data_IF_697475296545
#
_entry.id   IF_697475296545
#
_cell.length_a   1.000
_cell.length_b   1.000
_cell.length_c   1.000
_cell.angle_alpha   90.00
_cell.angle_beta   90.00
_cell.angle_gamma   90.00
#
_symmetry.space_group_name_H-M   'P 1'
#
loop_
_entity.id
_entity.type
_entity.pdbx_description
1 polymer ?
#
# COMPACT_ATOMS: atom_id res chain seq x y z
N UNK A 1 -2.63 -6.38 5.30
CA UNK A 1 -1.40 -7.53 3.97
C UNK A 1 -0.55 -7.22 3.39
N UNK A 2 0.03 -5.86 3.62
CA UNK A 2 1.82 -5.36 3.48
C UNK A 2 2.05 -5.93 5.21
N UNK A 3 1.77 -5.52 6.24
CA UNK A 3 2.16 -5.73 7.36
C UNK A 3 2.32 -7.19 7.97
N UNK A 4 1.16 -7.56 7.30
CA UNK A 4 1.09 -9.41 7.69
C UNK A 4 2.29 -10.09 6.78
N UNK A 5 2.26 -9.50 5.38
CA UNK A 5 3.05 -10.39 4.26
C UNK A 5 4.62 -10.02 4.62
N UNK A 6 5.06 -8.95 5.57
CA UNK A 6 6.30 -9.00 5.56
C UNK A 6 6.62 -9.34 6.85
N UNK A 7 5.58 -9.45 7.97
CA UNK A 7 5.40 -10.36 8.79
C UNK A 7 5.94 -11.98 8.67
N UNK A 8 5.55 -11.94 7.89
CA UNK A 8 5.15 -13.62 7.47
C UNK A 8 6.62 -13.76 6.80
N UNK A 9 6.84 -13.35 6.10
CA UNK A 9 8.59 -13.06 5.38
C UNK A 9 9.55 -13.28 6.13
N UNK A 10 9.93 -12.07 6.88
CA UNK A 10 10.83 -11.93 7.80
C UNK A 10 11.06 -12.34 8.81
N UNK A 11 9.78 -12.50 10.00
CA UNK A 11 9.63 -13.00 11.12
C UNK A 11 8.93 -14.07 11.79
N UNK A 12 7.96 -14.56 10.91
CA UNK A 12 6.83 -15.50 11.33
C UNK A 12 7.99 -17.25 11.39
N UNK A 13 7.63 -17.84 12.48
CA UNK A 13 8.17 -19.08 12.22
C UNK A 13 7.23 -20.08 11.57
N UNK A 14 7.12 -20.54 10.67
CA UNK A 14 6.58 -21.88 9.85
C UNK A 14 6.21 -22.58 10.39
N UNK A 15 7.37 -23.03 10.78
CA UNK A 15 7.75 -24.33 11.91
C UNK A 15 7.18 -24.75 12.89
N UNK A 16 7.23 -23.67 13.49
CA UNK A 16 6.06 -23.50 15.10
C UNK A 16 4.91 -23.47 14.69
N UNK A 17 4.61 -22.57 14.05
CA UNK A 17 3.43 -22.41 13.81
C UNK A 17 2.27 -23.03 13.23
N UNK A 18 3.10 -24.14 12.66
CA UNK A 18 2.42 -25.15 11.41
C UNK A 18 1.76 -24.69 10.22
N UNK A 19 2.28 -23.63 9.49
CA UNK A 19 2.08 -22.68 8.84
C UNK A 19 1.96 -23.15 7.43
N UNK A 20 1.22 -24.06 6.90
CA UNK A 20 1.19 -24.39 5.35
C UNK A 20 0.43 -23.57 4.08
N UNK A 21 -0.69 -22.89 5.03
CA UNK A 21 -1.68 -22.31 3.80
C UNK A 21 -0.81 -20.63 3.55
N UNK A 22 -0.63 -20.65 2.08
CA UNK A 22 -0.69 -18.94 1.53
C UNK A 22 -1.56 -18.00 2.14
N UNK A 23 -2.52 -18.30 2.27
CA UNK A 23 -3.40 -16.81 3.13
C UNK A 23 -3.78 -16.74 4.14
N UNK A 24 -3.18 -17.83 5.11
CA UNK A 24 -3.10 -17.34 6.19
C UNK A 24 -1.55 -16.88 6.92
N UNK A 25 -0.98 -16.81 5.25
CA UNK A 25 0.41 -16.11 5.70
C UNK A 25 0.44 -14.88 5.25
N UNK A 26 -0.29 -14.33 4.31
CA UNK A 26 -0.87 -13.08 3.90
C UNK A 26 -1.52 -12.47 4.77
N UNK A 27 -2.43 -12.94 5.23
CA UNK A 27 -3.84 -12.31 6.09
C UNK A 27 -3.75 -12.96 7.59
N UNK A 28 -2.62 -12.69 8.60
CA UNK A 28 -2.10 -13.58 9.56
C UNK A 28 -2.66 -12.22 10.47
N UNK A 29 -4.24 -12.09 11.51
CA UNK A 29 -4.80 -11.26 12.21
C UNK A 29 -3.66 -10.80 13.37
N UNK A 30 -2.88 -12.55 13.74
CA UNK A 30 -1.50 -11.68 14.70
C UNK A 30 -0.46 -11.24 14.37
N UNK A 31 -0.10 -11.20 13.60
CA UNK A 31 1.24 -10.56 13.00
C UNK A 31 1.49 -8.86 13.86
N UNK A 32 0.71 -7.96 14.14
CA UNK A 32 1.08 -6.88 14.72
C UNK A 32 0.98 -7.05 15.97
N UNK A 33 0.52 -7.93 16.73
CA UNK A 33 0.65 -8.37 18.34
C UNK A 33 1.72 -9.23 18.40
N UNK A 34 2.26 -10.09 17.22
CA UNK A 34 3.56 -10.92 17.49
C UNK A 34 4.58 -10.44 17.35
N UNK A 35 4.65 -9.15 16.31
CA UNK A 35 5.80 -8.27 16.31
C UNK A 35 5.83 -7.46 17.81
N UNK A 36 5.20 -6.69 18.51
CA UNK A 36 4.83 -6.28 19.10
C UNK A 36 5.57 -6.83 20.67
N UNK A 37 5.33 -8.15 20.51
CA UNK A 37 5.32 -9.24 21.88
C UNK A 37 6.92 -9.60 21.62
N UNK A 38 7.85 -9.83 20.38
CA UNK A 38 9.09 -9.51 20.01
C UNK A 38 10.12 -8.56 20.02
N UNK A 39 9.39 -7.89 20.42
CA UNK A 39 10.21 -6.20 20.24
C UNK A 39 9.75 -4.81 19.15
N UNK A 40 10.00 -4.41 19.74
CA UNK A 40 9.82 -2.54 18.68
C UNK A 40 10.43 -2.86 17.89
N UNK A 41 11.34 -3.39 17.22
CA UNK A 41 12.34 -3.63 16.50
C UNK A 41 11.49 -4.20 14.76
N UNK A 42 10.50 -5.19 15.57
CA UNK A 42 10.30 -5.78 14.19
C UNK A 42 8.46 -5.06 13.93
N UNK A 43 8.50 -4.85 14.98
CA UNK A 43 6.99 -3.90 14.94
C UNK A 43 7.24 -2.72 14.09
N UNK A 44 8.03 -2.02 14.17
CA UNK A 44 8.32 -0.73 13.49
C UNK A 44 8.60 -1.32 11.98
N UNK A 45 9.45 -2.40 11.71
CA UNK A 45 10.01 -3.19 10.49
C UNK A 45 8.67 -3.21 9.24
N UNK A 46 7.94 -3.65 10.14
CA UNK A 46 6.33 -4.38 9.33
C UNK A 46 5.29 -3.32 9.40
N UNK A 47 5.61 -1.91 10.29
CA UNK A 47 4.77 -0.80 9.70
C UNK A 47 5.35 -0.30 8.65
N UNK A 48 6.85 -0.06 8.46
CA UNK A 48 7.18 0.63 7.21
C UNK A 48 6.74 -0.31 6.00
N UNK A 49 6.62 -1.24 5.98
CA UNK A 49 6.09 -1.82 4.66
C UNK A 49 5.09 -0.86 4.04
N UNK A 50 3.62 -0.85 4.93
CA UNK A 50 3.01 -0.13 4.40
C UNK A 50 3.12 1.37 3.95
N UNK A 51 3.96 2.08 4.68
CA UNK A 51 4.29 3.28 4.62
C UNK A 51 5.04 3.32 3.08
N UNK A 52 6.24 2.80 2.80
CA UNK A 52 6.79 2.53 1.53
C UNK A 52 5.81 2.53 0.31
N UNK A 53 4.83 1.66 0.80
CA UNK A 53 3.46 1.23 -0.60
C UNK A 53 3.09 2.21 -0.70
N UNK A 54 2.64 3.10 0.47
CA UNK A 54 1.63 4.03 0.27
C UNK A 54 2.31 5.42 -0.40
N UNK A 55 4.08 5.88 -0.07
CA UNK A 55 4.85 6.39 -0.64
C UNK A 55 4.82 6.55 -2.22
N UNK A 56 4.90 5.04 -2.28
CA UNK A 56 5.12 4.23 -4.13
C UNK A 56 3.85 4.63 -5.11
N UNK A 57 2.59 4.62 -4.12
CA UNK A 57 1.11 5.10 -4.02
C UNK A 57 0.93 6.95 -4.89
N UNK A 58 1.46 7.62 -3.95
CA UNK A 58 1.54 8.72 -3.49
C UNK A 58 2.85 9.40 -5.31
N UNK A 59 3.91 8.75 -4.96
CA UNK A 59 4.55 9.22 -6.43
C UNK A 59 4.13 8.88 -7.44
N UNK A 60 3.41 7.39 -7.83
CA UNK A 60 2.44 7.27 -8.73
C UNK A 60 1.49 8.50 -9.29
N UNK A 61 0.68 8.70 -7.97
CA UNK A 61 -0.14 9.83 -8.24
C UNK A 61 0.39 11.18 -9.39
N UNK A 62 1.81 11.66 -8.27
CA UNK A 62 2.19 13.06 -8.58
C UNK A 62 3.02 13.07 -9.92
N UNK A 63 3.34 11.67 -10.36
CA UNK A 63 3.88 11.50 -12.06
C UNK A 63 2.64 11.38 -12.97
N UNK A 64 1.70 10.99 -12.33
CA UNK A 64 0.04 10.91 -13.26
C UNK A 64 -0.24 12.11 -13.96
N UNK A 65 0.07 13.52 -12.57
CA UNK A 65 -0.11 14.68 -13.36
C UNK A 65 0.55 15.69 -14.09
N UNK A 66 1.90 15.36 -14.40
CA UNK A 66 2.98 15.80 -14.65
C UNK A 66 2.72 15.71 -15.84
N UNK A 67 3.01 16.65 -16.91
CA UNK A 67 2.84 17.07 -18.87
C UNK A 67 4.27 16.16 -19.21
N UNK A 68 4.25 15.59 -20.08
CA UNK A 68 4.72 15.25 -21.21
C UNK A 68 5.22 13.34 -21.36
N UNK A 69 6.25 12.93 -21.80
CA UNK A 69 6.16 11.65 -22.25
C UNK A 69 7.01 10.62 -21.02
N UNK A 70 7.95 11.74 -19.99
CA UNK A 70 8.49 11.34 -18.87
C UNK A 70 7.09 10.76 -17.90
N UNK A 71 6.35 11.08 -17.95
CA UNK A 71 5.38 10.72 -16.45
C UNK A 71 5.05 9.12 -16.97
N UNK A 72 5.48 8.66 -18.18
CA UNK A 72 4.85 7.32 -18.63
C UNK A 72 5.82 6.39 -17.45
N UNK A 73 7.02 6.54 -18.18
CA UNK A 73 8.51 6.21 -17.57
C UNK A 73 8.43 6.47 -15.83
N UNK A 74 8.45 6.96 -15.33
CA UNK A 74 8.40 7.63 -13.70
C UNK A 74 6.58 6.37 -13.44
N UNK A 75 5.80 6.51 -13.83
CA UNK A 75 5.07 6.33 -13.16
C UNK A 75 5.04 4.14 -13.64
N UNK A 76 5.84 4.13 -14.67
CA UNK A 76 6.42 2.29 -15.19
C UNK A 76 7.21 2.11 -14.02
N UNK A 77 7.95 2.85 -13.84
CA UNK A 77 9.44 2.76 -12.71
C UNK A 77 8.37 2.21 -11.04
N UNK A 78 7.59 2.82 -10.64
CA UNK A 78 6.81 2.72 -9.57
C UNK A 78 6.57 1.63 -9.57
N UNK A 79 5.22 1.08 -10.34
CA UNK A 79 5.26 -0.09 -10.84
C UNK A 79 5.87 -1.69 -11.00
N UNK A 80 7.10 -1.21 -11.41
CA UNK A 80 8.11 -1.86 -11.37
C UNK A 80 8.71 -2.28 -10.50
N UNK A 81 9.03 -1.11 -9.52
CA UNK A 81 9.90 -2.27 -8.13
C UNK A 81 8.92 -2.07 -6.99
N UNK A 82 7.47 -1.72 -7.05
CA UNK A 82 6.55 -2.06 -6.56
C UNK A 82 6.23 -3.89 -6.50
N UNK A 83 6.20 -4.17 -8.32
CA UNK A 83 6.59 -5.43 -8.88
C UNK A 83 7.33 -6.58 -7.36
N UNK A 84 8.81 -5.73 -8.28
CA UNK A 84 9.63 -6.45 -7.59
C UNK A 84 10.02 -6.62 -6.21
N UNK A 85 9.31 -6.26 -5.14
CA UNK A 85 9.30 -6.10 -3.82
C UNK A 85 8.31 -7.10 -3.70
N UNK A 86 6.80 -7.25 -4.52
CA UNK A 86 5.87 -8.19 -4.14
C UNK A 86 6.55 -9.71 -4.51
N UNK A 87 7.53 -9.73 -5.60
CA UNK A 87 8.26 -10.73 -5.84
C UNK A 87 9.36 -11.59 -4.71
N UNK A 88 10.06 -10.55 -4.27
CA UNK A 88 10.66 -11.02 -2.82
C UNK A 88 9.86 -11.47 -2.07
N UNK A 89 8.94 -10.86 -1.39
CA UNK A 89 8.06 -11.27 -0.23
C UNK A 89 7.10 -12.48 -1.16
N UNK A 90 6.69 -12.83 -2.22
CA UNK A 90 6.62 -13.98 -2.47
C UNK A 90 7.69 -15.29 -2.23
N UNK A 91 8.42 -15.08 -2.81
CA UNK A 91 9.60 -15.84 -2.69
C UNK A 91 10.06 -16.46 -1.55
N UNK A 92 9.89 -14.97 -0.34
CA UNK A 92 9.99 -15.75 0.79
C UNK A 92 9.63 -16.78 1.71
N UNK A 93 7.95 -16.40 1.34
CA UNK A 93 6.86 -16.58 1.83
C UNK A 93 6.64 -18.46 1.51
N UNK A 94 6.99 -18.19 0.34
CA UNK A 94 6.69 -19.36 -0.68
C UNK A 94 8.00 -20.27 -0.29
N UNK A 95 9.47 -19.78 0.43
CA UNK A 95 10.86 -20.53 0.71
C UNK A 95 9.93 -21.42 2.23
N UNK A 96 9.46 -20.50 2.98
CA UNK A 96 9.20 -20.69 3.95
C UNK A 96 8.07 -22.11 4.69
N UNK A 97 7.18 -21.75 3.35
CA UNK A 97 6.24 -22.82 3.25
C UNK A 97 6.58 -24.32 3.05
N UNK A 98 7.48 -23.93 1.91
CA UNK A 98 8.21 -25.37 1.41
C UNK A 98 8.93 -25.84 2.53
N UNK A 99 9.55 -24.87 3.18
CA UNK A 99 10.47 -25.92 4.67
C UNK A 99 9.63 -26.74 5.29
N UNK A 100 7.92 -26.08 5.76
CA UNK A 100 7.40 -26.68 6.82
C UNK A 100 7.12 -27.94 6.05
N UNK A 101 6.65 -28.34 4.75
CA UNK A 101 6.28 -29.22 3.96
C UNK A 101 7.46 -30.28 3.75
N UNK A 102 8.51 -30.09 3.82
CA UNK A 102 9.85 -30.73 3.70
C UNK A 102 10.06 -31.48 4.77
N UNK A 103 9.59 -30.74 5.71
CA UNK A 103 10.05 -31.42 7.36
C UNK A 103 8.77 -32.71 7.57
N UNK A 104 7.61 -32.34 6.84
CA UNK A 104 6.85 -33.38 7.10
C UNK A 104 6.89 -34.58 5.60
N UNK A 105 7.59 -34.56 4.90
CA UNK A 105 8.05 -35.56 4.11
C UNK A 105 9.41 -36.29 4.67
N UNK A 106 9.13 -37.68 4.30
CA UNK A 106 10.23 -38.46 4.99
C UNK A 106 11.42 -38.65 3.92
N UNK A 107 11.35 -38.43 2.67
CA UNK A 107 11.96 -37.97 1.70
C UNK A 107 13.02 -36.48 1.81
N UNK A 108 14.44 -36.73 1.57
CA UNK A 108 15.37 -35.68 0.99
C UNK A 108 14.29 -35.02 0.00
N UNK A 109 14.44 -33.64 0.32
CA UNK A 109 13.49 -32.77 -1.03
C UNK A 109 14.76 -31.75 -1.51
N UNK A 110 15.03 -31.50 -2.75
CA UNK A 110 15.93 -30.43 -3.08
C UNK A 110 15.76 -28.57 -2.36
N UNK A 111 16.71 -28.12 -2.77
CA UNK A 111 16.99 -27.31 -1.91
C UNK A 111 15.77 -26.11 -3.10
N UNK A 112 14.88 -24.95 -2.35
CA UNK A 112 13.93 -24.32 -2.85
C UNK A 112 15.12 -23.61 -3.85
N UNK A 113 14.10 -23.64 -5.12
CA UNK A 113 15.02 -22.47 -6.11
C UNK A 113 14.39 -21.93 -7.36
N UNK A 114 14.93 -21.02 -7.60
CA UNK A 114 13.29 -19.66 -8.69
C UNK A 114 12.78 -20.77 -9.56
N UNK A 115 13.19 -21.27 -10.45
CA UNK A 115 12.76 -22.77 -11.09
C UNK A 115 11.45 -23.24 -10.16
N UNK A 116 11.41 -23.29 -9.09
CA UNK A 116 10.34 -23.79 -8.35
C UNK A 116 9.34 -22.54 -7.88
N UNK A 117 10.17 -21.48 -7.36
CA UNK A 117 9.34 -20.40 -7.31
C UNK A 117 8.03 -20.15 -7.94
N UNK A 118 8.46 -20.05 -9.36
CA UNK A 118 7.86 -19.90 -10.68
C UNK A 118 7.08 -20.43 -11.24
N UNK A 119 6.92 -21.68 -10.75
CA UNK A 119 5.95 -22.88 -11.15
C UNK A 119 5.13 -23.21 -9.85
N UNK A 120 5.05 -22.12 -9.11
CA UNK A 120 4.38 -22.53 -7.51
C UNK A 120 2.87 -21.24 -7.69
N UNK A 121 1.48 -21.95 -8.15
CA UNK A 121 0.66 -21.40 -7.79
C UNK A 121 0.49 -19.92 -6.82
N UNK A 122 1.28 -20.46 -5.65
CA UNK A 122 1.11 -20.13 -4.34
C UNK A 122 1.90 -18.30 -4.38
N UNK A 123 2.92 -18.67 -5.07
CA UNK A 123 3.74 -17.65 -5.35
C UNK A 123 3.05 -16.59 -5.92
N UNK A 124 2.17 -17.15 -7.06
CA UNK A 124 1.50 -16.28 -8.28
C UNK A 124 0.05 -15.65 -7.16
N UNK A 125 -0.24 -16.23 -6.62
CA UNK A 125 -1.08 -15.64 -5.64
C UNK A 125 -1.07 -14.79 -4.59
N UNK A 126 0.22 -14.71 -4.17
CA UNK A 126 0.90 -13.66 -3.41
C UNK A 126 0.96 -12.18 -4.00
N UNK A 127 1.74 -12.05 -5.39
CA UNK A 127 2.30 -11.49 -6.15
C UNK A 127 0.54 -10.51 -6.47
N UNK A 128 -0.45 -11.27 -6.76
CA UNK A 128 -1.70 -11.28 -7.55
C UNK A 128 -2.57 -10.64 -6.16
N UNK A 129 -2.56 -10.22 -5.07
CA UNK A 129 -2.97 -10.23 -4.00
C UNK A 129 -2.00 -8.59 -3.57
N UNK A 130 -1.23 -8.49 -3.68
CA UNK A 130 0.10 -7.17 -3.40
C UNK A 130 -0.68 -6.49 -4.53
N UNK A 131 -0.47 -6.67 -6.15
CA UNK A 131 -1.21 -5.84 -7.09
C UNK A 131 -2.49 -5.16 -6.90
N UNK A 132 -3.36 -5.91 -6.29
CA UNK A 132 -4.69 -5.61 -6.20
C UNK A 132 -4.81 -4.89 -5.15
N UNK A 133 -3.80 -5.38 -3.99
CA UNK A 133 -4.20 -3.72 -3.28
C UNK A 133 -3.92 -2.98 -3.09
N UNK A 134 -2.56 -2.74 -4.23
CA UNK A 134 -1.68 -1.12 -4.39
C UNK A 134 -2.59 -0.59 -5.72
N UNK A 135 -3.55 -1.30 -6.07
CA UNK A 135 -4.66 -0.85 -7.25
C UNK A 135 -5.58 0.00 -6.41
N UNK A 136 -6.12 -1.15 -5.72
CA UNK A 136 -7.40 -0.27 -4.57
C UNK A 136 -6.66 0.72 -3.92
N UNK A 137 -5.52 1.14 -3.48
CA UNK A 137 -4.74 2.11 -2.72
C UNK A 137 -5.08 3.34 -3.74
N UNK A 138 -4.30 3.11 -4.49
CA UNK A 138 -4.43 4.10 -5.77
C UNK A 138 -5.69 4.55 -6.36
N UNK A 139 -6.91 3.59 -6.48
CA UNK A 139 -8.09 4.53 -6.47
C UNK A 139 -8.83 4.94 -4.77
N UNK A 140 -8.21 4.77 -3.82
CA UNK A 140 -8.59 5.34 -2.75
C UNK A 140 -8.15 6.72 -2.69
N UNK A 141 -6.94 6.50 -2.80
CA UNK A 141 -5.62 8.01 -2.71
C UNK A 141 -6.25 8.83 -3.77
N UNK A 142 -6.90 8.25 -5.45
CA UNK A 142 -6.91 9.48 -5.60
C UNK A 142 -8.64 9.76 -5.85
N UNK A 143 -9.27 9.43 -5.45
CA UNK A 143 -10.64 9.60 -4.87
C UNK A 143 -10.61 10.62 -3.47
N UNK A 144 -9.72 10.58 -2.93
CA UNK A 144 -9.72 11.34 -1.28
C UNK A 144 -8.80 12.91 -1.88
N UNK A 145 -7.73 13.05 -2.85
CA UNK A 145 -7.21 13.79 -3.44
C UNK A 145 -8.54 14.70 -4.29
N UNK A 146 -9.13 13.91 -4.81
CA UNK A 146 -10.11 14.66 -5.42
C UNK A 146 -11.28 15.70 -4.81
N UNK A 147 -11.41 14.84 -3.60
CA UNK A 147 -12.53 15.44 -2.82
C UNK A 147 -12.08 16.01 -1.59
N UNK A 148 -10.70 15.97 -1.33
CA UNK A 148 -10.05 17.43 -0.25
C UNK A 148 -9.71 18.63 -1.79
N UNK A 149 -9.44 18.22 -3.07
CA UNK A 149 -9.64 19.57 -4.07
C UNK A 149 -10.89 20.43 -4.25
N UNK A 150 -12.17 19.15 -4.47
CA UNK A 150 -13.31 20.03 -4.04
C UNK A 150 -13.67 21.07 -2.88
N UNK A 151 -13.48 20.22 -2.08
CA UNK A 151 -13.67 20.97 -0.63
C UNK A 151 -12.60 22.40 -0.39
N UNK A 152 -11.71 22.42 -1.20
CA UNK A 152 -10.66 23.28 -1.14
C UNK A 152 -11.50 24.70 -2.17
N UNK A 153 -11.91 24.07 -3.09
CA UNK A 153 -12.35 25.17 -4.15
C UNK A 153 -13.76 25.48 -3.43
N UNK A 154 -14.68 24.94 -2.99
CA UNK A 154 -16.03 24.96 -2.55
C UNK A 154 -15.65 26.39 -1.11
N UNK A 155 -14.64 26.39 -0.46
CA UNK A 155 -14.58 26.87 0.42
C UNK A 155 -13.88 28.56 0.04
N UNK A 156 -12.63 28.20 -1.05
CA UNK A 156 -12.21 29.56 -1.62
C UNK A 156 -13.96 30.09 -2.20
N UNK A 157 -14.79 29.37 -2.93
CA UNK A 157 -15.92 30.04 -3.56
C UNK A 157 -16.66 30.89 -2.57
N UNK A 158 -16.97 30.02 -1.32
CA UNK A 158 -17.37 30.67 0.18
C UNK A 158 -17.09 32.21 0.24
N UNK A 159 -15.84 31.53 0.63
CA UNK A 159 -15.16 32.91 1.24
C UNK A 159 -15.04 34.33 0.09
N UNK A 160 -15.19 34.11 -0.81
CA UNK A 160 -15.57 35.13 -2.14
C UNK A 160 -16.86 35.67 -2.43
N UNK A 161 -17.83 34.69 -1.45
CA UNK A 161 -18.99 35.39 -1.77
C UNK A 161 -19.48 36.21 -0.44
N UNK A 162 -18.43 35.75 0.75
CA UNK A 162 -18.70 36.39 1.87
C UNK A 162 -18.35 37.81 1.35
N UNK A 163 -17.14 37.91 0.64
CA UNK A 163 -16.73 39.26 0.64
C UNK A 163 -17.17 40.18 -0.47
N UNK A 164 -18.02 39.52 -1.68
CA UNK A 164 -19.05 40.31 -1.95
C UNK A 164 -20.09 40.55 -1.40
N UNK A 165 -20.64 39.83 -0.69
CA UNK A 165 -21.46 40.56 0.58
C UNK A 165 -21.08 41.65 1.10
N UNK A 166 -20.25 41.58 1.88
CA UNK A 166 -19.49 42.44 2.91
C UNK A 166 -19.78 43.82 1.90
N UNK A 167 -19.05 43.98 0.57
CA UNK A 167 -18.86 45.29 -0.28
C UNK A 167 -20.51 45.48 -0.42
N UNK A 168 -21.11 44.78 -1.02
CA UNK A 168 -22.54 45.09 -1.22
C UNK A 168 -23.22 45.66 0.09
N UNK A 169 -22.94 45.26 1.14
CA UNK A 169 -23.50 45.97 2.47
C UNK A 169 -22.95 47.01 2.97
N UNK A 170 -21.65 47.66 2.44
CA UNK A 170 -21.01 48.95 2.53
C UNK A 170 -21.26 49.32 1.70
N UNK A 171 -21.52 49.15 0.31
CA UNK A 171 -22.63 50.45 -0.27
C UNK A 171 -23.63 50.63 -0.29
N UNK A 172 -24.29 49.47 0.26
CA UNK A 172 -25.90 50.19 0.79
C UNK A 172 -25.81 50.85 1.74
N UNK A 173 -24.97 50.87 2.93
CA UNK A 173 -25.44 51.79 3.90
C UNK A 173 -24.58 52.84 3.70
N UNK A 174 -23.55 53.45 2.91
CA UNK A 174 -23.18 54.33 2.13
C UNK A 174 -24.35 55.37 1.74
N UNK A 175 -25.03 55.07 0.68
CA UNK A 175 -25.85 55.32 -0.13
C UNK A 175 -27.60 55.36 1.28
N UNK A 176 -27.95 55.02 1.89
CA UNK A 176 -28.19 55.21 3.00
C UNK A 176 -27.96 56.78 3.83
N UNK A 177 -26.95 56.31 3.71
CA UNK A 177 -26.26 57.90 4.68
C UNK A 177 -26.31 59.23 3.89
N UNK A 178 -26.75 59.09 2.57
CA UNK A 178 -26.92 60.59 1.39
C UNK A 178 -28.11 60.77 1.35
N UNK A 179 -28.73 59.92 1.34
CA UNK A 179 -30.65 60.15 0.85
C UNK A 179 -31.11 61.11 2.55
#
# INVERSE_FOLDING_TARGET
FYSSTFYSAFFKDFIASGTTGVGTAMFDPSSLGNALKNGIGELVFICTAPVIFMALGFALHYFNIQKGYGKYLKAGSCIFVTFIFDCILAYLIGKNIYSVEALNILQEMPEYNMSMAINDPNIWAVIFCGFITYMIWGVVLDMTISAYNDMKFNKSEIRDLENKIEKLKDEIGFKNQVL
#
